data_IF_775888792520
#
_entry.id   IF_775888792520
#
_cell.length_a   1.000
_cell.length_b   1.000
_cell.length_c   1.000
_cell.angle_alpha   90.00
_cell.angle_beta   90.00
_cell.angle_gamma   90.00
#
_symmetry.space_group_name_H-M   'P 1'
#
loop_
_entity.id
_entity.type
_entity.pdbx_description
1 polymer ?
#
# COMPACT_ATOMS: atom_id res chain seq x y z
N UNK A 1 17.95 1.40 -23.09
CA UNK A 1 18.18 3.14 -23.24
C UNK A 1 17.01 3.64 -22.54
N UNK A 2 16.91 3.99 -20.85
CA UNK A 2 16.04 4.51 -20.74
C UNK A 2 16.06 6.29 -20.67
N UNK A 3 15.34 6.83 -21.24
CA UNK A 3 15.24 8.78 -21.04
C UNK A 3 15.42 9.33 -19.90
N UNK A 4 16.28 10.03 -19.67
CA UNK A 4 16.55 10.80 -18.52
C UNK A 4 15.80 12.31 -18.61
N UNK A 5 15.00 12.16 -17.86
CA UNK A 5 13.74 13.25 -17.86
C UNK A 5 14.42 14.13 -17.05
N UNK A 6 14.58 15.49 -17.81
CA UNK A 6 15.45 17.15 -16.94
C UNK A 6 13.74 17.61 -17.22
N UNK A 7 13.10 17.68 -15.63
CA UNK A 7 12.37 18.82 -15.35
C UNK A 7 12.63 19.66 -15.14
N UNK A 8 11.73 20.63 -15.69
CA UNK A 8 11.80 22.52 -15.54
C UNK A 8 11.80 22.47 -14.39
N UNK A 9 12.64 23.16 -13.76
CA UNK A 9 12.56 23.73 -12.23
C UNK A 9 13.01 23.08 -11.32
N UNK A 10 13.59 21.62 -11.52
CA UNK A 10 14.20 20.61 -10.76
C UNK A 10 15.71 21.20 -10.51
N UNK A 11 16.25 20.82 -9.18
CA UNK A 11 17.37 21.54 -8.78
C UNK A 11 18.53 20.27 -9.01
N UNK A 12 19.27 19.95 -9.44
CA UNK A 12 20.06 18.95 -9.78
C UNK A 12 19.74 17.72 -10.37
N UNK A 13 20.59 16.85 -10.16
CA UNK A 13 20.10 15.44 -10.45
C UNK A 13 18.72 14.99 -10.03
N UNK A 14 18.32 14.22 -10.07
CA UNK A 14 17.22 13.31 -9.97
C UNK A 14 17.46 11.63 -9.87
N UNK A 15 16.92 11.15 -8.65
CA UNK A 15 17.38 9.82 -9.04
C UNK A 15 15.19 9.23 -8.29
N UNK A 16 14.77 8.47 -9.10
CA UNK A 16 13.78 7.53 -8.68
C UNK A 16 13.63 7.44 -7.32
N UNK A 17 12.32 7.59 -6.60
CA UNK A 17 11.92 7.36 -4.64
C UNK A 17 12.35 5.56 -4.46
N UNK A 18 12.24 5.16 -5.50
CA UNK A 18 12.61 3.88 -4.98
C UNK A 18 14.20 3.21 -4.84
N UNK A 19 14.96 4.43 -5.53
CA UNK A 19 16.09 4.59 -5.13
C UNK A 19 16.33 5.40 -4.36
N UNK A 20 16.16 5.83 -3.84
CA UNK A 20 16.02 7.46 -2.54
C UNK A 20 15.69 6.54 -1.53
N UNK A 21 14.96 6.00 -1.41
CA UNK A 21 14.13 5.58 -0.34
C UNK A 21 15.43 4.34 0.33
N UNK A 22 16.14 3.43 -0.79
CA UNK A 22 17.21 2.54 0.11
C UNK A 22 18.39 3.35 0.70
N UNK A 23 18.53 4.24 0.42
CA UNK A 23 19.56 4.66 1.70
C UNK A 23 19.41 6.23 2.26
N UNK A 24 18.27 6.72 2.00
CA UNK A 24 18.02 8.06 2.87
C UNK A 24 17.52 7.60 4.04
N UNK A 25 18.06 8.65 5.25
CA UNK A 25 17.15 8.40 6.59
C UNK A 25 15.36 8.28 6.58
N UNK A 26 14.96 7.85 7.53
CA UNK A 26 13.57 7.56 7.72
C UNK A 26 12.98 9.59 8.16
N UNK A 27 13.57 10.40 9.03
CA UNK A 27 13.00 11.97 8.55
C UNK A 27 13.44 12.38 6.89
N UNK A 28 14.09 11.94 6.46
CA UNK A 28 14.29 12.33 4.76
C UNK A 28 13.55 11.62 3.92
N UNK A 29 12.69 10.66 4.22
CA UNK A 29 11.57 10.01 3.56
C UNK A 29 10.38 10.24 4.00
N UNK A 30 10.35 10.82 5.68
CA UNK A 30 8.64 11.40 5.60
C UNK A 30 8.84 12.79 5.31
N UNK A 31 9.91 13.50 4.90
CA UNK A 31 10.06 14.95 4.71
C UNK A 31 9.48 14.69 2.45
N UNK A 32 10.39 13.74 2.10
CA UNK A 32 9.83 13.84 1.03
C UNK A 32 8.39 13.63 0.58
N UNK A 33 7.47 12.37 1.28
CA UNK A 33 6.50 12.27 1.56
C UNK A 33 5.83 13.15 1.65
N UNK A 34 5.90 13.90 2.69
CA UNK A 34 4.87 14.92 3.55
C UNK A 34 5.29 16.03 1.83
N UNK A 35 6.33 16.54 1.67
CA UNK A 35 6.18 17.18 0.29
C UNK A 35 5.27 16.77 -0.91
N UNK A 36 5.35 15.70 -1.14
CA UNK A 36 4.87 14.93 -2.02
C UNK A 36 3.26 15.11 -2.13
N UNK A 37 2.65 14.98 -0.55
CA UNK A 37 0.99 14.71 -0.55
C UNK A 37 0.81 16.20 0.03
N UNK A 38 1.51 17.27 0.51
CA UNK A 38 1.25 18.40 0.94
C UNK A 38 1.09 19.06 0.04
N UNK A 39 2.13 19.35 -1.17
CA UNK A 39 2.78 19.96 -2.25
C UNK A 39 2.66 19.98 -3.46
N UNK A 40 3.25 18.79 -3.76
CA UNK A 40 3.15 18.36 -5.62
C UNK A 40 1.49 18.39 -5.86
N UNK A 41 1.07 16.92 -4.88
CA UNK A 41 -0.50 16.30 -5.35
C UNK A 41 -1.72 17.50 -4.50
N UNK A 42 -0.63 18.35 -3.72
CA UNK A 42 -1.50 19.07 -2.31
C UNK A 42 -3.28 20.13 -3.07
N UNK A 43 -3.07 20.33 -3.98
CA UNK A 43 -4.28 21.17 -4.86
C UNK A 43 -5.78 19.83 -5.26
N UNK A 44 -4.85 18.26 -5.36
CA UNK A 44 -5.79 17.43 -5.72
C UNK A 44 -6.59 16.72 -4.51
N UNK A 45 -5.63 16.75 -3.44
CA UNK A 45 -6.39 16.30 -1.93
C UNK A 45 -7.23 17.15 -1.63
N UNK A 46 -6.61 18.65 -1.25
CA UNK A 46 -7.45 19.48 -1.23
C UNK A 46 -9.30 20.11 -1.46
N UNK A 47 -9.13 19.26 -2.44
CA UNK A 47 -10.86 19.53 -3.19
C UNK A 47 -11.49 18.39 -3.03
N UNK A 48 -11.26 17.50 -2.11
CA UNK A 48 -12.41 16.20 -2.22
C UNK A 48 -13.89 16.46 -2.94
N UNK A 49 -14.25 15.94 -3.65
CA UNK A 49 -15.67 15.49 -3.85
C UNK A 49 -16.41 15.50 -2.45
N UNK A 50 -17.42 15.24 -2.14
CA UNK A 50 -18.82 14.82 -1.74
C UNK A 50 -18.53 13.59 -1.12
N UNK A 51 -18.65 12.90 0.38
CA UNK A 51 -18.26 12.29 1.37
C UNK A 51 -20.20 11.21 0.39
N UNK A 52 -19.68 10.07 -0.31
CA UNK A 52 -20.95 9.50 -0.66
C UNK A 52 -20.22 8.04 -0.69
N UNK A 53 -21.26 7.24 -0.16
CA UNK A 53 -21.40 5.40 -0.79
C UNK A 53 -20.67 5.54 -1.85
N UNK A 54 -19.51 4.37 -1.99
CA UNK A 54 -18.60 4.41 -3.57
C UNK A 54 -18.77 2.57 -3.19
N UNK A 55 -18.38 1.79 -4.33
CA UNK A 55 -18.77 0.74 -4.37
C UNK A 55 -17.04 0.54 -4.87
N UNK A 56 -16.03 0.11 -3.30
CA UNK A 56 -14.70 0.40 -3.26
C UNK A 56 -13.85 -0.09 -3.90
N UNK A 57 -14.63 -2.11 -4.06
CA UNK A 57 -14.22 -3.42 -4.65
C UNK A 57 -13.78 -2.54 -6.74
N UNK A 58 -15.61 -2.60 -7.00
CA UNK A 58 -15.48 -2.10 -8.44
C UNK A 58 -14.62 -0.88 -8.65
N UNK A 59 -14.44 -0.29 -8.30
CA UNK A 59 -13.41 0.76 -8.93
C UNK A 59 -11.83 0.14 -8.74
N UNK A 60 -11.44 -0.64 -7.63
CA UNK A 60 -10.21 -0.93 -7.45
C UNK A 60 -9.97 -2.04 -8.91
N UNK A 61 -10.80 -3.16 -8.88
CA UNK A 61 -10.52 -4.12 -9.61
C UNK A 61 -10.98 -3.90 -11.13
N UNK A 62 -11.41 -2.97 -11.70
CA UNK A 62 -11.61 -1.46 -13.05
C UNK A 62 -10.41 -1.24 -13.22
N UNK A 63 -9.75 -0.68 -12.37
CA UNK A 63 -8.62 0.39 -12.58
C UNK A 63 -7.51 -0.20 -12.43
N UNK A 64 -7.19 -1.71 -11.43
CA UNK A 64 -5.87 -2.45 -11.35
C UNK A 64 -6.04 -3.27 -12.78
N UNK A 65 -7.45 -3.93 -13.45
CA UNK A 65 -7.54 -4.69 -14.62
C UNK A 65 -7.21 -6.02 -13.77
N UNK A 66 -8.01 -6.80 -12.94
CA UNK A 66 -7.59 -8.02 -12.74
C UNK A 66 -8.68 -7.91 -12.78
N UNK A 67 -9.16 -9.38 -12.33
CA UNK A 67 -10.44 -10.34 -11.52
C UNK A 67 -9.99 -11.28 -10.06
N UNK A 68 -10.52 -11.16 -9.66
CA UNK A 68 -10.46 -12.52 -8.29
C UNK A 68 -10.03 -13.49 -8.74
N UNK A 69 -10.62 -14.17 -9.59
CA UNK A 69 -10.32 -15.60 -10.80
C UNK A 69 -9.52 -15.40 -11.22
N UNK A 70 -8.66 -14.45 -12.36
CA UNK A 70 -7.04 -14.41 -12.53
C UNK A 70 -6.47 -14.80 -11.09
N UNK A 71 -6.39 -13.89 -10.02
CA UNK A 71 -5.62 -13.59 -8.86
C UNK A 71 -5.72 -15.07 -7.92
N UNK A 72 -6.71 -15.84 -8.11
CA UNK A 72 -6.76 -17.33 -7.30
C UNK A 72 -5.97 -18.39 -8.54
N UNK A 73 -5.90 -17.99 -9.82
CA UNK A 73 -5.00 -19.21 -10.45
C UNK A 73 -3.51 -18.52 -10.39
N UNK A 74 -3.09 -17.49 -10.24
CA UNK A 74 -1.93 -17.14 -10.15
C UNK A 74 -1.22 -17.97 -8.77
N UNK A 75 -2.15 -17.33 -7.66
CA UNK A 75 -2.09 -18.03 -6.03
C UNK A 75 -1.77 -19.64 -6.39
N UNK A 76 -2.12 -19.95 -6.70
CA UNK A 76 -2.03 -21.88 -7.23
C UNK A 76 -1.24 -21.82 -8.34
N UNK A 77 -1.26 -21.67 -9.13
CA UNK A 77 0.15 -21.89 -10.30
C UNK A 77 1.25 -21.07 -9.88
N UNK A 78 2.20 -20.17 -9.44
CA UNK A 78 2.73 -19.60 -9.14
C UNK A 78 3.48 -19.32 -7.41
N UNK A 79 2.69 -19.25 -6.57
CA UNK A 79 2.64 -19.54 -5.45
C UNK A 79 3.17 -21.30 -4.62
N UNK A 80 3.97 -21.79 -4.79
CA UNK A 80 4.05 -23.04 -4.41
C UNK A 80 4.47 -23.33 -3.06
N UNK A 81 4.82 -22.62 -2.25
CA UNK A 81 5.04 -22.52 -0.94
C UNK A 81 3.86 -21.80 -0.20
N UNK A 82 2.82 -21.56 -0.90
CA UNK A 82 1.62 -21.37 0.00
C UNK A 82 0.54 -22.79 -0.44
N UNK A 83 -0.02 -23.41 0.44
CA UNK A 83 -0.74 -24.53 0.38
C UNK A 83 -2.29 -23.89 0.54
N UNK A 84 -3.20 -24.03 -0.46
CA UNK A 84 -4.89 -23.78 -0.50
C UNK A 84 -5.49 -24.75 -0.08
N UNK A 85 -6.13 -24.84 0.68
CA UNK A 85 -7.17 -26.12 1.14
C UNK A 85 -8.74 -25.30 1.34
N UNK A 86 -8.72 -25.17 2.77
CA UNK A 86 -10.27 -24.43 3.07
C UNK A 86 -9.37 -23.30 3.69
N UNK A 87 -7.92 -23.18 4.20
CA UNK A 87 -7.66 -21.94 4.60
C UNK A 87 -6.24 -21.93 3.91
N UNK A 88 -5.87 -21.03 3.60
CA UNK A 88 -4.06 -20.56 3.62
C UNK A 88 -2.88 -20.33 4.30
N UNK A 89 -2.34 -21.99 4.17
CA UNK A 89 -1.01 -22.28 5.09
C UNK A 89 0.15 -21.57 4.19
N UNK A 90 1.46 -21.52 4.67
CA UNK A 90 2.45 -20.86 4.22
C UNK A 90 3.87 -21.71 5.17
N UNK A 91 4.62 -21.93 3.83
CA UNK A 91 5.54 -23.43 4.12
C UNK A 91 6.43 -22.30 5.23
N UNK A 92 7.19 -21.17 4.69
CA UNK A 92 7.63 -20.27 5.64
C UNK A 92 7.91 -20.34 6.90
N UNK A 93 6.35 -20.09 7.36
CA UNK A 93 5.63 -20.38 8.47
C UNK A 93 5.54 -21.45 9.54
N UNK A 94 6.31 -22.23 9.12
CA UNK A 94 6.44 -24.09 9.54
C UNK A 94 4.96 -24.91 9.69
N UNK A 95 3.69 -24.41 9.04
CA UNK A 95 2.44 -24.76 9.49
C UNK A 95 2.14 -24.27 10.37
N UNK A 96 2.86 -23.37 11.08
CA UNK A 96 2.10 -23.15 12.76
C UNK A 96 0.50 -22.26 12.76
N UNK A 97 0.26 -21.86 11.52
CA UNK A 97 -0.57 -20.84 11.60
C UNK A 97 -1.49 -21.11 10.17
N UNK A 98 -3.06 -20.98 10.02
CA UNK A 98 -3.68 -20.58 8.97
C UNK A 98 -4.18 -19.66 8.72
N UNK A 99 -4.33 -19.34 7.64
CA UNK A 99 -5.14 -17.74 7.37
C UNK A 99 -6.12 -17.86 6.40
N UNK A 100 -7.46 -17.14 6.44
CA UNK A 100 -8.71 -16.96 5.81
C UNK A 100 -7.68 -16.65 3.82
N UNK A 101 -8.58 -17.35 3.06
CA UNK A 101 -8.40 -17.20 1.65
C UNK A 101 -9.08 -16.28 1.54
N UNK A 102 -8.49 -15.00 1.28
CA UNK A 102 -8.73 -13.46 0.75
C UNK A 102 -9.46 -13.67 -0.66
N UNK A 103 -8.74 -14.33 -1.75
CA UNK A 103 -10.49 -14.03 -2.44
C UNK A 103 -11.37 -15.27 -2.93
N UNK A 104 -11.37 -16.06 -1.78
CA UNK A 104 -12.60 -16.90 -1.52
C UNK A 104 -13.37 -16.25 -0.85
N UNK A 105 -12.76 -15.50 0.69
CA UNK A 105 -13.57 -14.86 1.15
C UNK A 105 -14.63 -13.40 0.48
N UNK A 106 -13.70 -13.07 -0.90
CA UNK A 106 -14.28 -11.99 -1.04
C UNK A 106 -15.11 -12.26 -2.42
N UNK A 107 -15.37 -13.40 -3.31
CA UNK A 107 -16.16 -13.95 -4.04
C UNK A 107 -18.08 -13.19 -4.08
N UNK A 108 -18.48 -12.75 -4.83
CA UNK A 108 -19.46 -12.43 -4.97
C UNK A 108 -20.01 -11.22 -3.57
N UNK A 109 -18.80 -10.93 -2.99
CA UNK A 109 -19.21 -9.35 -2.09
C UNK A 109 -19.16 -7.62 -2.60
N UNK A 110 -20.07 -7.07 -2.33
CA UNK A 110 -19.90 -5.86 -2.01
C UNK A 110 -19.09 -4.77 -1.28
N UNK A 111 -18.35 -4.56 -1.21
CA UNK A 111 -17.36 -3.61 -0.23
C UNK A 111 -17.51 -1.85 -0.23
N UNK A 112 -18.96 -1.59 -0.22
CA UNK A 112 -19.47 0.22 0.02
C UNK A 112 -19.04 0.52 1.48
N UNK A 113 -18.13 1.54 1.03
CA UNK A 113 -17.99 2.93 2.15
C UNK A 113 -18.40 4.28 1.95
N UNK A 114 -18.94 5.01 2.75
CA UNK A 114 -19.18 6.22 2.55
C UNK A 114 -17.55 6.99 2.36
N UNK A 115 -17.29 7.79 1.37
CA UNK A 115 -15.78 8.03 1.31
C UNK A 115 -15.94 9.32 0.09
N UNK A 116 -14.51 10.11 -0.11
CA UNK A 116 -14.46 10.55 -0.90
C UNK A 116 -14.02 10.79 -2.56
N UNK A 117 -14.15 11.19 -3.44
CA UNK A 117 -13.15 11.19 -4.31
C UNK A 117 -12.53 12.25 -4.78
N UNK A 118 -11.33 12.15 -5.31
CA UNK A 118 -10.50 13.00 -6.06
C UNK A 118 -9.58 12.68 -7.20
N UNK A 119 -9.26 13.73 -7.76
CA UNK A 119 -7.91 13.44 -8.16
C UNK A 119 -6.89 12.25 -7.97
N UNK A 120 -6.67 11.18 -8.39
CA UNK A 120 -5.53 10.29 -8.26
C UNK A 120 -4.53 10.00 -9.53
N UNK A 121 -2.98 10.19 -8.65
CA UNK A 121 -2.04 9.43 -9.92
C UNK A 121 -2.70 8.39 -10.16
N UNK A 122 -3.41 7.13 -9.11
CA UNK A 122 -3.46 6.06 -9.53
C UNK A 122 -2.11 5.08 -9.82
N UNK A 123 -1.34 5.45 -10.39
CA UNK A 123 -0.18 4.45 -9.84
C UNK A 123 0.97 5.07 -9.47
N UNK A 124 0.78 5.49 -8.00
CA UNK A 124 2.17 6.67 -7.32
C UNK A 124 3.04 4.96 -6.93
N UNK A 125 4.12 4.68 -7.44
CA UNK A 125 5.08 4.15 -6.76
C UNK A 125 6.61 4.38 -6.98
N UNK A 126 7.44 3.88 -6.87
CA UNK A 126 8.73 4.48 -6.71
C UNK A 126 9.58 4.16 -7.72
N UNK A 127 8.79 4.11 -8.81
CA UNK A 127 9.55 4.71 -10.35
C UNK A 127 8.89 6.04 -11.19
N UNK A 128 7.60 6.14 -10.69
CA UNK A 128 6.77 7.11 -10.79
C UNK A 128 7.07 8.16 -9.82
N UNK A 129 7.92 8.68 -9.10
CA UNK A 129 8.16 9.57 -8.24
C UNK A 129 9.84 9.60 -8.43
N UNK A 130 10.39 11.17 -8.93
CA UNK A 130 11.68 11.55 -8.99
C UNK A 130 11.85 12.47 -7.76
N UNK A 131 12.65 12.25 -6.90
CA UNK A 131 13.45 12.79 -6.00
C UNK A 131 14.70 13.73 -6.01
N UNK A 132 14.35 15.17 -5.82
CA UNK A 132 15.84 16.13 -6.36
C UNK A 132 16.63 16.52 -4.53
N UNK A 133 17.64 17.03 -5.64
CA UNK A 133 18.96 17.52 -4.26
C UNK A 133 18.28 17.71 -3.29
N UNK A 134 17.21 18.55 -3.29
CA UNK A 134 16.50 19.37 -2.24
C UNK A 134 15.25 19.08 -1.24
N UNK A 135 15.12 17.51 -2.04
CA UNK A 135 13.85 16.67 -1.20
C UNK A 135 12.53 17.36 -2.38
N UNK A 136 12.62 18.04 -3.02
CA UNK A 136 11.77 18.11 -3.79
C UNK A 136 11.06 16.96 -4.36
N UNK A 137 9.71 16.54 -4.71
CA UNK A 137 9.20 15.38 -5.54
C UNK A 137 8.57 16.09 -6.89
N UNK A 138 9.00 15.23 -7.58
CA UNK A 138 8.24 15.46 -9.30
C UNK A 138 7.47 14.17 -9.68
N UNK A 139 6.13 14.23 -10.25
CA UNK A 139 5.55 12.85 -10.51
C UNK A 139 5.82 12.96 -12.17
N UNK A 140 5.83 11.79 -12.54
CA UNK A 140 5.75 11.16 -13.90
C UNK A 140 4.73 9.87 -14.25
N UNK A 141 4.91 9.78 -15.67
CA UNK A 141 3.57 9.07 -16.18
C UNK A 141 2.07 8.79 -15.53
N UNK A 142 1.63 9.99 -16.07
CA UNK A 142 -0.13 10.55 -15.65
C UNK A 142 -0.97 9.15 -16.59
N UNK A 143 -0.18 8.21 -16.65
CA UNK A 143 -1.43 7.78 -17.69
C UNK A 143 -2.59 6.83 -16.99
N UNK A 144 -2.44 6.29 -15.97
CA UNK A 144 -3.67 6.03 -14.75
C UNK A 144 -4.52 7.30 -13.98
N UNK A 145 -3.92 8.62 -14.28
CA UNK A 145 -4.42 9.70 -13.37
C UNK A 145 -5.86 10.00 -13.89
N UNK A 146 -6.86 10.02 -12.60
CA UNK A 146 -8.44 9.93 -12.88
C UNK A 146 -8.89 10.21 -11.73
N UNK A 147 -10.27 10.55 -11.45
CA UNK A 147 -11.20 10.54 -10.54
C UNK A 147 -11.39 9.32 -9.34
N UNK A 148 -10.96 8.75 -8.76
CA UNK A 148 -10.67 7.90 -7.93
C UNK A 148 -11.01 7.82 -6.48
N UNK A 149 -11.15 7.08 -5.66
CA UNK A 149 -11.14 6.72 -4.06
C UNK A 149 -9.79 8.01 -3.31
N UNK A 150 -9.90 8.54 -2.31
CA UNK A 150 -8.83 9.58 -2.00
C UNK A 150 -7.56 8.96 -1.10
N UNK A 151 -7.81 7.28 -1.05
CA UNK A 151 -6.74 6.89 0.14
C UNK A 151 -5.98 6.02 -1.25
N UNK A 152 -6.43 6.37 -2.29
CA UNK A 152 -5.95 5.15 -3.52
C UNK A 152 -4.15 5.60 -3.56
N UNK A 153 -3.55 6.56 -3.46
CA UNK A 153 -2.20 6.86 -4.02
C UNK A 153 -1.59 6.87 -2.33
N UNK A 154 -2.28 6.97 -1.72
CA UNK A 154 -1.42 6.56 0.20
C UNK A 154 -1.24 5.10 0.23
N UNK A 155 -2.60 4.54 -0.04
CA UNK A 155 -2.38 2.88 -0.10
C UNK A 155 -1.98 2.14 -1.40
N UNK A 156 -1.57 3.01 -2.46
CA UNK A 156 -0.45 2.29 -3.24
C UNK A 156 0.76 2.54 -2.70
N UNK A 157 1.33 3.91 -2.33
CA UNK A 157 2.82 3.61 -1.95
C UNK A 157 3.27 3.42 -0.60
N UNK A 158 2.19 2.82 0.06
CA UNK A 158 2.03 2.03 1.74
C UNK A 158 2.28 0.65 0.97
N UNK A 159 2.11 0.21 -0.12
CA UNK A 159 2.06 -1.44 -0.36
C UNK A 159 3.10 -1.69 -1.30
N UNK A 160 3.78 0.18 -1.96
CA UNK A 160 4.99 -0.13 -2.29
C UNK A 160 6.11 -0.47 -1.20
N UNK A 161 5.84 0.52 -0.50
CA UNK A 161 7.21 0.53 0.64
C UNK A 161 6.88 -1.16 1.41
N UNK A 162 6.21 -1.50 1.71
CA UNK A 162 5.89 -3.45 2.09
C UNK A 162 6.13 -4.64 1.63
N UNK A 163 5.81 -4.22 -0.12
CA UNK A 163 6.08 -5.24 -0.69
C UNK A 163 7.01 -5.69 -1.94
N UNK A 164 7.37 -4.08 -2.29
CA UNK A 164 8.26 -3.77 -2.93
C UNK A 164 9.67 -3.65 -2.63
N UNK A 165 9.80 -2.05 -1.52
CA UNK A 165 10.73 -1.72 -1.58
C UNK A 165 11.64 -2.25 0.27
N UNK A 166 11.06 -3.29 0.86
CA UNK A 166 11.19 -4.23 1.54
C UNK A 166 11.54 -4.97 0.80
N UNK A 167 13.01 -5.23 0.76
CA UNK A 167 13.29 -6.87 -0.15
C UNK A 167 13.44 -8.09 0.08
N UNK A 168 13.23 -8.78 -0.54
CA UNK A 168 13.22 -10.40 -0.42
C UNK A 168 13.77 -10.63 1.02
N UNK A 169 15.27 -10.36 0.71
CA UNK A 169 16.41 -11.04 1.69
C UNK A 169 16.17 -10.38 3.26
N UNK A 170 15.99 -9.08 3.17
CA UNK A 170 15.66 -8.46 4.19
C UNK A 170 14.53 -8.19 5.95
N UNK A 171 13.93 -9.27 5.28
CA UNK A 171 12.97 -9.81 6.43
C UNK A 171 12.38 -10.95 5.77
N UNK A 172 12.23 -12.23 6.61
CA UNK A 172 11.65 -13.63 6.70
C UNK A 172 10.16 -13.61 6.65
N UNK A 173 9.45 -13.85 6.08
CA UNK A 173 7.81 -13.74 6.08
C UNK A 173 7.32 -14.09 7.44
N UNK A 174 7.91 -14.59 9.02
CA UNK A 174 7.44 -14.34 10.11
C UNK A 174 7.97 -12.89 10.75
N UNK A 175 8.51 -12.31 10.27
CA UNK A 175 8.82 -10.93 10.66
C UNK A 175 7.97 -10.15 10.20
N UNK A 176 8.07 -10.20 8.75
CA UNK A 176 6.90 -9.49 7.79
C UNK A 176 5.42 -9.82 8.61
N UNK A 177 5.19 -11.07 8.96
CA UNK A 177 4.15 -11.47 10.05
C UNK A 177 3.28 -10.15 10.93
N UNK A 178 4.77 -10.16 11.86
CA UNK A 178 4.52 -9.40 12.77
C UNK A 178 4.13 -7.84 12.58
N UNK A 179 4.97 -7.43 11.53
CA UNK A 179 4.86 -6.16 10.92
C UNK A 179 3.43 -5.98 10.29
N UNK A 180 2.86 -6.38 9.78
CA UNK A 180 1.71 -6.67 9.13
C UNK A 180 0.12 -6.84 10.85
N UNK A 181 0.40 -8.24 11.73
CA UNK A 181 -0.58 -7.90 12.57
C UNK A 181 -0.55 -6.20 13.27
N UNK A 182 0.85 -5.78 13.48
CA UNK A 182 0.62 -4.32 14.15
C UNK A 182 -0.03 -3.15 13.27
N UNK A 183 0.26 -3.42 12.66
CA UNK A 183 -0.50 -2.03 11.18
C UNK A 183 -2.16 -2.95 10.67
N UNK A 184 -2.06 -3.82 10.91
CA UNK A 184 -3.77 -4.66 10.88
C UNK A 184 -4.82 -4.41 12.51
N UNK A 185 -3.66 -3.94 13.62
CA UNK A 185 -4.75 -3.37 14.31
C UNK A 185 -5.25 -2.30 14.18
N UNK A 186 -5.17 -1.50 13.61
CA UNK A 186 -5.99 -0.01 13.43
C UNK A 186 -6.84 -0.45 12.97
N UNK A 187 -7.97 -0.04 13.65
CA UNK A 187 -9.07 -0.55 13.22
C UNK A 187 -10.09 1.41 13.51
N UNK A 188 -9.57 2.17 13.74
CA UNK A 188 -10.19 3.63 14.03
C UNK A 188 -8.64 4.74 13.38
N UNK A 189 -9.49 5.74 12.77
CA UNK A 189 -8.41 6.21 12.40
C UNK A 189 -7.54 7.21 13.07
N UNK A 190 -8.19 7.47 14.48
CA UNK A 190 -8.09 8.20 15.61
C UNK A 190 -6.84 7.52 16.45
N UNK A 191 -6.64 5.89 16.24
CA UNK A 191 -5.54 5.43 16.85
C UNK A 191 -4.23 6.06 16.17
N UNK A 192 -4.79 6.00 15.24
CA UNK A 192 -2.90 6.79 14.45
C UNK A 192 -2.62 7.66 15.36
N UNK A 193 -2.90 8.55 15.68
CA UNK A 193 -2.25 9.61 16.88
C UNK A 193 -1.87 9.40 18.01
N UNK A 194 -2.10 8.12 18.08
CA UNK A 194 -1.91 7.61 20.00
C UNK A 194 -0.77 6.17 19.60
N UNK A 195 -1.03 5.62 18.33
CA UNK A 195 0.43 4.69 18.12
C UNK A 195 2.16 5.45 18.16
N UNK A 196 2.53 5.55 19.12
CA UNK A 196 4.12 5.80 19.10
C UNK A 196 4.84 4.51 19.60
N UNK A 197 5.61 3.75 18.14
CA UNK A 197 6.34 3.03 18.36
C UNK A 197 5.91 1.17 19.05
N UNK A 198 4.71 0.78 18.74
CA UNK A 198 4.46 -0.26 19.34
C UNK A 198 4.66 -1.50 18.26
N UNK A 199 5.59 -1.21 17.80
CA UNK A 199 6.52 -2.42 16.60
C UNK A 199 7.85 -2.13 17.19
N UNK A 200 8.07 -3.27 18.11
CA UNK A 200 9.63 -3.53 18.26
C UNK A 200 10.41 -4.63 17.23
N UNK A 201 11.76 -4.20 16.53
CA UNK A 201 12.53 -5.01 15.80
C UNK A 201 13.89 -4.08 15.49
N UNK A 202 15.07 -5.81 15.90
CA UNK A 202 16.31 -5.50 15.46
C UNK A 202 16.54 -5.07 13.73
N UNK A 203 15.73 -5.42 13.09
CA UNK A 203 15.68 -5.74 11.69
C UNK A 203 15.73 -4.08 11.41
N UNK A 204 16.80 -3.45 10.72
CA UNK A 204 16.34 -2.13 10.62
C UNK A 204 15.85 -1.95 9.54
N UNK A 205 15.65 -2.64 8.34
CA UNK A 205 14.82 -2.83 7.14
C UNK A 205 13.42 -2.58 7.47
N UNK A 206 12.80 -3.53 8.40
CA UNK A 206 10.91 -3.51 8.91
C UNK A 206 10.99 -2.32 9.87
N UNK A 207 12.03 -2.14 10.43
CA UNK A 207 11.42 -0.45 11.42
C UNK A 207 11.30 0.75 10.45
N UNK A 208 11.99 0.60 9.38
CA UNK A 208 12.08 1.50 8.25
C UNK A 208 10.80 1.10 7.84
N UNK A 209 10.73 0.16 7.18
CA UNK A 209 9.01 0.03 6.54
C UNK A 209 8.16 0.22 7.61
N UNK A 210 7.80 -0.17 9.06
CA UNK A 210 7.19 0.33 9.44
C UNK A 210 6.61 1.65 9.80
N UNK A 211 7.62 2.48 10.07
CA UNK A 211 8.24 3.92 10.56
C UNK A 211 7.00 4.99 9.17
N UNK A 212 7.64 3.88 8.08
CA UNK A 212 7.15 4.57 6.67
C UNK A 212 5.59 4.54 6.24
N UNK A 213 5.38 3.21 6.49
CA UNK A 213 3.88 2.95 6.34
C UNK A 213 3.03 4.00 7.41
N UNK A 214 3.33 3.87 8.59
CA UNK A 214 2.77 4.55 9.71
C UNK A 214 2.32 5.75 9.47
N UNK A 215 3.70 6.64 8.73
CA UNK A 215 3.29 7.83 8.87
C UNK A 215 2.49 8.28 7.14
N UNK A 216 2.62 7.11 6.28
CA UNK A 216 1.33 7.47 5.34
C UNK A 216 -0.33 6.88 5.86
N UNK A 217 -0.03 6.15 6.96
CA UNK A 217 -1.55 5.84 7.07
C UNK A 217 -1.93 7.20 7.98
N UNK A 218 -0.75 7.88 8.72
CA UNK A 218 -1.17 8.91 9.29
C UNK A 218 -1.57 10.21 8.23
N UNK A 219 -0.91 10.47 6.99
CA UNK A 219 -1.27 10.81 6.01
C UNK A 219 -3.11 10.84 5.54
N UNK A 220 -2.87 9.44 5.28
CA UNK A 220 -4.85 8.84 4.82
C UNK A 220 -5.67 9.84 5.89
N UNK A 221 -4.95 9.74 7.23
CA UNK A 221 -6.39 10.21 8.75
C UNK A 221 -6.69 11.71 8.05
N UNK A 222 -5.64 12.44 7.69
CA UNK A 222 -5.19 14.14 7.29
C UNK A 222 -6.30 13.72 6.37
N UNK A 223 -6.30 13.36 4.98
CA UNK A 223 -7.32 13.12 4.02
C UNK A 223 -8.33 13.41 3.99
N UNK A 224 -8.59 12.53 5.21
CA UNK A 224 -10.46 11.98 5.20
C UNK A 224 -11.01 12.48 6.82
N UNK A 225 -10.21 13.91 7.32
CA UNK A 225 -10.38 14.40 8.77
C UNK A 225 -11.63 15.37 8.44
N UNK A 226 -12.41 15.24 7.43
CA UNK A 226 -13.59 16.06 7.30
C UNK A 226 -14.75 14.78 7.23
N UNK A 227 -14.19 13.24 7.43
CA UNK A 227 -15.34 12.26 7.42
C UNK A 227 -15.62 12.21 9.17
N UNK A 228 -16.81 12.16 9.38
CA UNK A 228 -17.42 11.91 10.55
C UNK A 228 -17.38 10.49 10.74
N UNK A 229 -17.05 9.78 10.28
CA UNK A 229 -16.96 8.42 10.67
C UNK A 229 -15.24 8.34 10.80
N UNK A 230 -14.79 8.22 12.12
CA UNK A 230 -13.42 7.50 12.74
C UNK A 230 -13.09 5.97 11.97
N UNK A 231 -14.24 5.39 11.18
CA UNK A 231 -13.69 3.75 10.56
C UNK A 231 -12.98 3.94 9.62
N UNK A 232 -11.57 3.25 10.04
CA UNK A 232 -10.39 2.59 9.25
C UNK A 232 -10.68 1.75 8.23
N UNK A 233 -12.03 0.98 8.34
CA UNK A 233 -12.39 0.13 6.96
C UNK A 233 -11.74 0.61 5.49
N UNK A 234 -12.71 1.61 4.84
CA UNK A 234 -12.02 2.68 3.55
C UNK A 234 -10.69 1.91 3.23
N UNK A 235 -9.54 2.03 4.52
CA UNK A 235 -8.58 2.24 4.15
C UNK A 235 -7.91 0.73 3.98
N UNK A 236 -8.29 -0.18 4.97
CA UNK A 236 -7.96 -1.48 4.60
C UNK A 236 -8.71 -1.99 3.61
N UNK A 237 -9.78 -1.88 2.86
CA UNK A 237 -10.23 -2.13 1.45
C UNK A 237 -9.45 -1.67 0.69
N UNK A 238 -8.74 -0.62 0.64
CA UNK A 238 -7.76 0.09 -0.38
C UNK A 238 -6.52 -0.56 -0.04
N UNK A 239 -6.02 -1.12 1.26
CA UNK A 239 -4.66 -2.17 1.35
C UNK A 239 -4.86 -3.27 0.84
N UNK A 240 -6.03 -3.76 0.90
CA UNK A 240 -6.46 -5.02 0.47
C UNK A 240 -6.34 -5.62 -0.90
N UNK A 241 -6.89 -4.38 -1.92
CA UNK A 241 -6.63 -4.38 -3.47
C UNK A 241 -5.25 -4.01 -3.71
N UNK A 242 -4.88 -3.25 -3.20
CA UNK A 242 -3.25 -2.80 -3.33
C UNK A 242 -2.49 -4.13 -2.98
N UNK A 243 -2.76 -4.83 -2.34
CA UNK A 243 -2.20 -6.65 -2.03
C UNK A 243 -2.01 -7.04 -2.82
N UNK A 244 -3.52 -7.32 -3.11
CA UNK A 244 -4.02 -8.16 -4.63
C UNK A 244 -3.04 -7.69 -5.92
N UNK A 245 -3.07 -6.23 -5.73
CA UNK A 245 -2.00 -5.57 -7.18
C UNK A 245 -0.36 -6.41 -7.11
N UNK A 246 0.15 -6.83 -5.69
CA UNK A 246 1.48 -6.70 -5.69
C UNK A 246 1.39 -8.40 -5.77
N UNK A 247 0.64 -8.86 -5.51
CA UNK A 247 0.70 -10.70 -5.34
C UNK A 247 0.63 -11.18 -7.45
N UNK A 248 -0.21 -10.51 -8.12
CA UNK A 248 -0.08 -10.26 -9.77
C UNK A 248 1.43 -10.29 -10.14
N UNK A 249 2.16 -9.30 -9.73
CA UNK A 249 3.53 -8.97 -9.93
C UNK A 249 4.32 -9.58 -10.32
N UNK A 250 5.01 -10.24 -11.45
CA UNK A 250 5.76 -11.42 -11.64
C UNK A 250 7.09 -10.51 -11.45
N UNK A 251 7.39 -9.52 -11.40
CA UNK A 251 8.54 -8.40 -11.01
C UNK A 251 9.20 -9.29 -9.40
N UNK A 252 7.80 -9.36 -8.88
CA UNK A 252 8.49 -9.23 -7.46
C UNK A 252 8.59 -10.59 -7.27
N UNK A 253 9.80 -11.22 -6.33
CA UNK A 253 10.26 -12.37 -6.10
C UNK A 253 9.09 -12.92 -5.02
N UNK A 254 9.14 -14.32 -5.52
CA UNK A 254 8.16 -15.12 -4.35
C UNK A 254 7.66 -14.62 -3.03
N UNK A 255 8.55 -14.43 -2.03
CA UNK A 255 8.74 -14.14 -1.37
C UNK A 255 7.96 -12.86 -0.16
N UNK A 256 8.36 -11.65 -1.43
CA UNK A 256 7.43 -10.73 -1.63
C UNK A 256 5.74 -10.86 -1.57
N UNK A 257 5.36 -11.60 -3.07
CA UNK A 257 4.37 -11.97 -2.89
C UNK A 257 3.57 -12.68 -1.96
N UNK A 258 3.97 -13.70 -1.51
CA UNK A 258 3.54 -14.23 -0.41
C UNK A 258 3.61 -13.29 1.12
N UNK A 259 4.19 -12.07 0.97
CA UNK A 259 4.10 -11.37 2.06
C UNK A 259 2.67 -10.42 1.29
N UNK A 260 2.36 -9.95 0.46
CA UNK A 260 1.12 -9.25 0.15
C UNK A 260 -0.13 -10.36 -0.07
N UNK A 261 -0.13 -11.48 0.19
CA UNK A 261 -1.28 -12.21 0.52
C UNK A 261 -1.21 -12.90 1.57
N UNK A 262 -0.30 -12.72 1.86
CA UNK A 262 -0.55 -12.51 4.16
C UNK A 262 -1.21 -11.33 4.72
N UNK A 263 -0.34 -10.13 4.07
CA UNK A 263 -1.12 -9.18 4.31
C UNK A 263 -2.86 -9.19 4.02
N UNK A 264 -3.21 -9.25 2.57
CA UNK A 264 -4.21 -9.45 2.52
C UNK A 264 -5.24 -10.63 3.38
N UNK A 265 -4.59 -11.75 3.66
CA UNK A 265 -5.44 -12.22 4.53
C UNK A 265 -5.57 -11.94 5.94
N UNK A 266 -4.60 -11.15 6.22
CA UNK A 266 -4.91 -10.51 7.65
C UNK A 266 -6.19 -9.17 7.41
N UNK A 267 -5.98 -8.69 6.13
CA UNK A 267 -7.18 -7.61 6.12
C UNK A 267 -8.46 -8.12 6.04
N UNK A 268 -8.94 -9.35 5.55
CA UNK A 268 -10.20 -9.72 5.05
C UNK A 268 -10.43 -10.37 6.52
N UNK A 269 -9.80 -11.22 7.34
CA UNK A 269 -10.09 -11.09 8.91
C UNK A 269 -10.52 -9.90 9.73
N UNK A 270 -9.64 -9.01 9.30
CA UNK A 270 -10.20 -7.24 10.01
C UNK A 270 -11.51 -7.01 9.91
N UNK A 271 -12.04 -7.00 8.49
CA UNK A 271 -13.14 -6.49 7.69
C UNK A 271 -14.36 -7.16 8.05
N UNK A 272 -14.02 -8.13 9.19
CA UNK A 272 -14.91 -9.17 9.42
C UNK A 272 -15.52 -10.29 8.62
N UNK A 273 -14.92 -10.12 7.45
CA UNK A 273 -15.97 -11.07 6.13
C UNK A 273 -15.80 -12.45 6.07
#
# INVERSE_FOLDING_TARGET
GGIVYSLLGAKGDQEHFGDFYQHASIPDIKNVINNLFRDTCGAWYANPGRLQPQYLNADYETSMGFTLERLKQIIHSELKSVEVTDRLQFKQLNGDRSFKDPVATLMGKHLVRPTYICTTHGDLNGNNLLVDQVGQVWLIDFRHTKPSHILRDVANLDAVVRFQLLQAGEASLAERLALEECLNRIQRFSQLEQMTDDFTTDNPALAKAYAISLHLRRIARRMVAQNPSDDFSEYHIAALYQAFYHVRLSTLRPEQREHALLSASLVVEQLDL
#
